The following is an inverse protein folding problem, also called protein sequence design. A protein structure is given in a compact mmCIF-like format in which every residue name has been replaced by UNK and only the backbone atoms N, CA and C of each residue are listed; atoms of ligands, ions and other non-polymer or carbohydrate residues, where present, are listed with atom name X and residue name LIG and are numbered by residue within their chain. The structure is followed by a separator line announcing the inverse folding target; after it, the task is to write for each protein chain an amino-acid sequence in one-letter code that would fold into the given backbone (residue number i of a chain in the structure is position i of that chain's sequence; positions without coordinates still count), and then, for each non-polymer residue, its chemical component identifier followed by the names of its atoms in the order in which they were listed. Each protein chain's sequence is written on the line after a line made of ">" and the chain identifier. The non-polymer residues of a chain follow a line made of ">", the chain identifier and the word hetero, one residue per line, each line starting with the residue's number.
data_IF_860101699643
#
_entry.id   IF_860101699643
#
_cell.length_a   1.000
_cell.length_b   1.000
_cell.length_c   1.000
_cell.angle_alpha   90.00
_cell.angle_beta   90.00
_cell.angle_gamma   90.00
#
_symmetry.space_group_name_H-M   'P 1'
#
loop_
_entity.id
_entity.type
_entity.pdbx_description
1 polymer ?
#
# COMPACT_ATOMS: atom_id res chain seq x y z
N UNK A 1 -0.94 -28.69 13.72
CA UNK A 1 -1.76 -27.58 13.03
C UNK A 1 -1.28 -26.41 13.59
N UNK A 2 -0.69 -25.61 12.45
CA UNK A 2 0.14 -24.42 13.19
C UNK A 2 -1.27 -23.71 12.55
N UNK A 3 -1.29 -22.88 14.32
CA UNK A 3 -1.95 -21.27 13.71
C UNK A 3 -1.79 -20.32 12.99
N UNK A 4 -2.62 -19.54 12.59
CA UNK A 4 -2.62 -18.57 11.43
C UNK A 4 -1.58 -17.14 12.11
N UNK A 5 -1.16 -17.56 13.22
CA UNK A 5 -0.16 -16.46 13.66
C UNK A 5 1.28 -17.03 13.32
N UNK A 6 1.76 -18.29 13.25
CA UNK A 6 2.95 -18.75 13.04
C UNK A 6 3.31 -18.79 12.01
N UNK A 7 2.85 -18.54 10.41
CA UNK A 7 3.20 -17.69 9.60
C UNK A 7 3.34 -16.50 9.27
N UNK A 8 2.94 -15.51 10.24
CA UNK A 8 3.25 -14.24 9.75
C UNK A 8 5.18 -13.91 10.33
N UNK A 9 5.57 -14.77 10.59
CA UNK A 9 6.99 -14.47 11.53
C UNK A 9 8.24 -14.81 10.29
N UNK A 10 7.78 -14.98 8.88
CA UNK A 10 8.88 -15.51 7.96
C UNK A 10 9.02 -14.45 6.30
N UNK A 11 8.00 -13.45 7.17
CA UNK A 11 8.55 -12.79 5.78
C UNK A 11 9.21 -11.65 5.76
N UNK A 12 10.47 -11.60 5.80
CA UNK A 12 11.76 -11.31 5.54
C UNK A 12 12.36 -11.29 4.12
N UNK A 13 11.35 -11.62 3.31
CA UNK A 13 11.85 -11.92 1.34
C UNK A 13 11.93 -10.72 0.69
N UNK A 14 12.92 -10.58 -0.03
CA UNK A 14 12.56 -9.68 -0.70
C UNK A 14 11.93 -9.68 -1.67
N UNK A 15 11.25 -9.13 -2.65
CA UNK A 15 10.38 -9.30 -4.16
C UNK A 15 10.41 -10.67 -4.44
N UNK A 16 9.84 -11.64 -4.57
CA UNK A 16 10.11 -12.90 -5.28
C UNK A 16 10.39 -13.03 -6.79
N UNK A 17 10.97 -13.50 -7.54
CA UNK A 17 10.61 -13.53 -8.96
C UNK A 17 9.44 -13.62 -9.30
N UNK A 18 8.60 -12.41 -10.10
CA UNK A 18 7.54 -12.77 -10.43
C UNK A 18 6.35 -12.25 -9.88
N UNK A 19 6.84 -11.47 -8.83
CA UNK A 19 5.65 -10.97 -7.66
C UNK A 19 5.35 -9.70 -8.94
N UNK A 20 3.69 -9.44 -7.93
CA UNK A 20 3.05 -8.65 -8.71
C UNK A 20 3.41 -7.21 -8.05
N UNK A 21 3.59 -6.59 -9.05
CA UNK A 21 4.29 -4.67 -8.48
C UNK A 21 2.78 -3.93 -7.74
N UNK A 22 3.89 -3.20 -7.06
CA UNK A 22 2.44 -1.95 -6.72
C UNK A 22 3.21 -0.38 -6.88
N UNK A 23 2.39 0.70 -6.93
CA UNK A 23 3.09 2.00 -6.64
C UNK A 23 1.97 2.56 -6.33
N UNK A 24 2.73 3.69 -5.49
CA UNK A 24 2.35 4.71 -4.96
C UNK A 24 2.40 6.19 -5.55
N UNK A 25 1.73 6.58 -6.12
CA UNK A 25 2.45 8.15 -6.99
C UNK A 25 2.01 9.42 -5.84
N UNK A 26 2.73 10.19 -5.71
CA UNK A 26 1.82 11.20 -5.16
C UNK A 26 1.66 12.52 -6.07
N UNK A 27 0.54 12.84 -6.47
CA UNK A 27 -0.13 13.41 -7.44
C UNK A 27 -0.43 15.17 -7.23
N UNK A 28 0.16 15.98 -7.45
CA UNK A 28 -0.13 17.50 -6.87
C UNK A 28 -1.32 17.66 -8.60
N UNK A 29 -2.49 17.11 -8.74
CA UNK A 29 -3.28 17.82 -9.28
C UNK A 29 -4.04 19.15 -9.01
N UNK A 30 -5.71 19.11 -9.28
CA UNK A 30 -6.13 19.85 -8.47
C UNK A 30 -6.44 20.16 -7.27
N UNK A 31 -5.98 18.96 -6.75
CA UNK A 31 -6.31 18.47 -5.56
C UNK A 31 -5.06 17.59 -4.77
N UNK A 32 -4.07 17.79 -3.88
CA UNK A 32 -3.25 16.34 -3.64
C UNK A 32 -3.67 15.24 -3.76
N UNK A 33 -3.69 14.53 -4.20
CA UNK A 33 -4.26 12.99 -3.56
C UNK A 33 -2.57 11.77 -3.37
N UNK A 34 -2.89 10.62 -3.55
CA UNK A 34 -2.16 9.67 -3.54
C UNK A 34 -2.53 8.33 -4.69
N UNK A 35 -1.89 8.77 -6.38
CA UNK A 35 -2.45 7.00 -6.72
C UNK A 35 -2.09 5.80 -6.46
N UNK A 36 -2.93 4.84 -5.87
CA UNK A 36 -2.67 3.83 -4.90
C UNK A 36 -2.86 2.60 -6.18
N UNK A 37 -1.94 1.98 -6.64
CA UNK A 37 -1.84 0.96 -7.72
C UNK A 37 -1.47 -0.46 -7.17
N UNK A 38 -2.19 -1.41 -8.08
CA UNK A 38 -1.71 -3.15 -7.76
C UNK A 38 -1.55 -3.59 -9.41
N UNK A 39 -0.65 -4.59 -9.40
CA UNK A 39 -0.55 -5.14 -10.85
C UNK A 39 -1.40 -6.49 -10.76
N UNK A 40 -2.30 -6.43 -11.49
CA UNK A 40 -3.36 -7.47 -11.42
C UNK A 40 -3.65 -7.84 -12.74
N UNK A 41 -3.49 -8.84 -13.45
CA UNK A 41 -4.08 -8.97 -15.20
C UNK A 41 -3.51 -8.09 -15.56
N UNK A 42 -2.05 -8.27 -15.83
CA UNK A 42 -1.40 -7.14 -16.73
C UNK A 42 -1.14 -5.81 -17.12
N UNK A 43 -2.32 -4.91 -15.93
CA UNK A 43 -2.80 -3.79 -16.16
C UNK A 43 -2.55 -3.23 -14.01
N UNK A 44 -2.57 -2.08 -14.22
CA UNK A 44 -2.55 -1.41 -13.18
C UNK A 44 -4.03 -0.96 -12.20
N UNK A 45 -4.79 -2.09 -11.43
CA UNK A 45 -5.72 -1.25 -10.65
C UNK A 45 -6.01 -0.52 -9.76
N UNK A 46 -6.10 0.65 -9.88
CA UNK A 46 -6.05 1.97 -9.36
C UNK A 46 -7.34 2.32 -8.89
N UNK A 47 -6.27 3.49 -7.27
CA UNK A 47 -7.27 4.44 -6.90
C UNK A 47 -6.76 5.48 -6.20
N UNK A 48 -6.98 6.58 -6.79
CA UNK A 48 -7.32 7.90 -5.86
C UNK A 48 -7.50 7.80 -4.62
N UNK A 49 -6.14 8.16 -3.36
CA UNK A 49 -6.25 7.98 -1.88
C UNK A 49 -6.20 9.61 -1.51
N UNK A 50 -7.05 10.67 -1.60
CA UNK A 50 -6.96 11.76 -0.92
C UNK A 50 -6.01 11.98 -0.08
N UNK A 51 -6.19 11.70 1.08
CA UNK A 51 -5.44 11.98 2.21
C UNK A 51 -4.16 10.78 2.09
N UNK A 52 -3.38 10.01 0.97
CA UNK A 52 -2.61 9.28 1.14
C UNK A 52 -2.80 7.98 2.24
N UNK A 53 -2.24 6.82 2.13
CA UNK A 53 -1.89 5.45 2.95
C UNK A 53 -1.81 5.97 4.42
N UNK A 54 -2.42 5.44 5.42
CA UNK A 54 -1.86 5.45 6.91
C UNK A 54 -1.72 4.41 7.62
N UNK A 55 -0.30 4.04 8.80
CA UNK A 55 -0.30 3.31 9.38
C UNK A 55 -1.75 2.63 10.48
N UNK A 56 -2.59 4.12 11.09
CA UNK A 56 -3.23 3.63 12.28
C UNK A 56 -4.38 2.67 12.10
N UNK A 57 -4.90 1.86 12.44
CA UNK A 57 -5.37 1.04 12.45
C UNK A 57 -7.00 1.33 12.89
N UNK A 58 -7.29 2.70 13.18
CA UNK A 58 -8.58 3.71 13.21
C UNK A 58 -8.70 4.67 11.53
N UNK A 59 -7.74 4.94 11.27
CA UNK A 59 -7.61 5.40 10.16
C UNK A 59 -8.16 4.58 8.85
N UNK A 60 -9.55 5.36 8.17
CA UNK A 60 -10.14 4.62 7.49
C UNK A 60 -9.89 5.42 5.90
N UNK A 61 -9.24 5.49 5.05
CA UNK A 61 -8.77 6.38 4.04
C UNK A 61 -9.54 6.03 3.10
N UNK A 62 -10.16 6.90 2.07
CA UNK A 62 -11.35 7.01 1.22
C UNK A 62 -10.23 6.30 0.02
N UNK A 63 -10.71 5.11 -0.56
CA UNK A 63 -10.19 5.08 -1.79
C UNK A 63 -11.17 4.97 -3.66
N UNK A 64 -10.80 5.91 -4.29
CA UNK A 64 -11.69 6.15 -4.94
C UNK A 64 -11.00 5.23 -6.45
N UNK A 65 -12.11 4.44 -6.67
CA UNK A 65 -11.26 3.63 -7.64
C UNK A 65 -11.23 4.54 -9.23
N UNK A 66 -10.22 4.70 -9.83
CA UNK A 66 -10.04 5.02 -11.63
C UNK A 66 -10.02 4.03 -12.50
N UNK A 67 -9.64 4.27 -13.51
CA UNK A 67 -9.18 3.97 -14.80
C UNK A 67 -7.71 2.79 -14.54
N UNK A 68 -7.95 1.82 -14.71
CA UNK A 68 -6.37 0.95 -15.09
C UNK A 68 -5.57 1.56 -15.61
N UNK A 69 -4.45 1.27 -15.29
CA UNK A 69 -3.15 2.21 -16.33
C UNK A 69 -2.17 1.16 -16.76
N UNK A 70 -1.74 1.61 -17.87
CA UNK A 70 -0.68 0.68 -17.99
C UNK A 70 0.47 0.09 -17.40
N UNK A 71 1.56 -0.84 -16.82
CA UNK A 71 2.12 -1.11 -16.50
C UNK A 71 3.73 -0.13 -16.57
N UNK A 72 4.12 0.47 -17.60
CA UNK A 72 5.03 1.45 -18.39
C UNK A 72 4.77 2.71 -17.44
N UNK A 73 3.33 3.06 -16.61
CA UNK A 73 3.70 4.22 -15.93
C UNK A 73 3.99 4.42 -14.33
N UNK A 74 4.34 2.88 -14.10
CA UNK A 74 4.97 2.87 -12.81
C UNK A 74 6.04 3.76 -12.43
N UNK A 75 6.68 4.35 -13.56
CA UNK A 75 8.07 4.23 -13.00
C UNK A 75 7.61 6.27 -13.60
N UNK A 76 6.79 6.33 -13.69
CA UNK A 76 6.38 7.86 -14.26
C UNK A 76 6.30 8.75 -13.00
N UNK A 77 7.63 9.79 -13.30
CA UNK A 77 7.69 10.98 -12.60
C UNK A 77 7.84 11.93 -13.93
N UNK A 78 6.93 13.46 -13.15
CA UNK A 78 7.12 14.69 -13.96
C UNK A 78 6.06 15.54 -13.84
N UNK A 79 5.29 16.08 -14.61
CA UNK A 79 4.65 16.99 -15.01
C UNK A 79 3.90 16.63 -15.97
N UNK A 80 2.79 16.47 -15.75
CA UNK A 80 1.28 16.49 -16.84
C UNK A 80 1.07 17.70 -17.47
N UNK A 81 1.19 18.18 -18.43
CA UNK A 81 0.86 19.24 -18.88
C UNK A 81 -0.60 19.87 -18.41
N UNK A 82 -1.05 20.88 -18.08
CA UNK A 82 -2.11 21.82 -18.36
C UNK A 82 -3.10 21.51 -19.44
N UNK A 83 -4.74 21.47 -19.15
CA UNK A 83 -5.72 20.55 -20.27
C UNK A 83 -5.63 19.37 -20.32
N UNK A 84 -4.43 18.74 -20.16
CA UNK A 84 -4.61 16.96 -20.07
C UNK A 84 -5.22 16.34 -18.61
N UNK A 85 -5.70 15.41 -18.71
CA UNK A 85 -6.75 14.28 -17.61
C UNK A 85 -5.14 14.39 -16.74
N UNK A 86 -5.21 14.60 -15.49
CA UNK A 86 -4.18 14.59 -14.27
C UNK A 86 -3.00 15.47 -14.49
N UNK A 87 -3.54 16.62 -14.88
CA UNK A 87 -2.49 17.80 -15.06
C UNK A 87 -1.94 18.01 -13.75
N UNK A 88 -0.81 17.82 -13.54
CA UNK A 88 0.16 18.27 -12.32
C UNK A 88 1.11 17.87 -12.32
N UNK A 89 1.97 18.14 -11.33
CA UNK A 89 3.39 17.33 -10.51
C UNK A 89 2.78 15.73 -9.97
N UNK A 90 3.62 14.85 -10.38
CA UNK A 90 3.52 13.74 -10.21
C UNK A 90 5.24 13.14 -9.45
N UNK A 91 5.06 12.66 -8.31
CA UNK A 91 5.87 11.68 -8.20
C UNK A 91 5.78 10.30 -8.00
N UNK A 92 6.39 9.21 -7.98
CA UNK A 92 6.67 7.82 -7.34
C UNK A 92 7.23 7.61 -5.51
N UNK A 93 6.29 8.10 -4.65
CA UNK A 93 5.92 7.87 -3.53
C UNK A 93 6.20 6.90 -2.73
N UNK A 94 6.15 5.74 -3.54
CA UNK A 94 6.14 4.67 -3.04
C UNK A 94 6.25 3.17 -3.57
N UNK A 95 7.20 1.92 -3.70
CA UNK A 95 6.89 1.18 -5.05
C UNK A 95 7.44 -0.26 -4.67
N UNK A 96 6.99 -0.83 -4.92
CA UNK A 96 7.49 -2.64 -4.20
C UNK A 96 7.03 -3.32 -5.16
N UNK A 97 6.68 -4.64 -4.14
CA UNK A 97 5.46 -5.67 -4.41
C UNK A 97 4.58 -6.07 -3.38
N UNK A 98 3.73 -6.65 -4.17
CA UNK A 98 2.59 -6.91 -3.10
C UNK A 98 2.37 -8.48 -3.05
N UNK A 99 1.35 -9.02 -2.32
CA UNK A 99 1.11 -9.92 -2.05
C UNK A 99 -0.19 -10.56 -1.81
N UNK A 100 -1.39 -11.36 -2.27
CA UNK A 100 -2.26 -11.32 -2.14
C UNK A 100 -2.67 -12.18 -0.86
N UNK A 101 -3.55 -12.44 0.11
CA UNK A 101 -3.94 -12.74 1.04
C UNK A 101 -4.60 -13.65 0.96
N UNK A 102 -5.40 -14.05 0.04
CA UNK A 102 -6.52 -14.38 -0.65
C UNK A 102 -7.08 -14.77 -2.02
N UNK A 103 -7.46 -14.87 -3.03
CA UNK A 103 -7.80 -14.91 -4.22
C UNK A 103 -8.00 -13.51 -4.56
N UNK A 104 -7.12 -12.50 -5.15
CA UNK A 104 -7.09 -11.29 -5.83
C UNK A 104 -8.61 -11.09 -6.42
N UNK A 105 -8.72 -12.08 -7.49
CA UNK A 105 -9.85 -12.00 -7.94
C UNK A 105 -11.47 -11.44 -7.52
N UNK A 106 -11.29 -13.01 -7.05
CA UNK A 106 -12.36 -12.85 -6.03
C UNK A 106 -12.51 -11.89 -5.37
N UNK A 107 -11.42 -11.40 -4.05
CA UNK A 107 -11.69 -10.20 -3.41
C UNK A 107 -11.93 -9.03 -3.63
N UNK A 108 -11.60 -8.73 -5.58
CA UNK A 108 -11.80 -7.46 -6.18
C UNK A 108 -13.13 -7.39 -6.38
N UNK A 109 -13.82 -8.71 -6.62
CA UNK A 109 -15.21 -8.88 -7.11
C UNK A 109 -16.51 -8.97 -5.91
N UNK A 110 -15.95 -9.62 -5.27
CA UNK A 110 -16.84 -9.67 -3.68
C UNK A 110 -16.58 -8.39 -2.90
N UNK A 111 -15.32 -7.00 -3.23
CA UNK A 111 -15.38 -5.79 -2.56
C UNK A 111 -14.61 -6.10 -1.11
N UNK A 112 -13.32 -7.09 -1.00
CA UNK A 112 -12.65 -7.23 0.09
C UNK A 112 -11.36 -7.71 -0.36
N UNK A 113 -10.60 -6.89 -0.73
CA UNK A 113 -9.01 -7.27 -1.32
C UNK A 113 -8.19 -7.05 -0.16
N UNK A 114 -7.69 -8.47 0.84
CA UNK A 114 -6.47 -8.53 1.73
C UNK A 114 -5.51 -8.97 0.88
N UNK A 115 -4.16 -7.98 1.63
CA UNK A 115 -2.82 -8.10 1.07
C UNK A 115 -1.94 -7.54 1.94
N UNK A 116 -0.17 -7.94 1.71
CA UNK A 116 0.95 -7.93 2.35
C UNK A 116 1.20 -6.63 1.29
N UNK A 117 1.90 -5.56 1.68
CA UNK A 117 2.97 -5.00 0.73
C UNK A 117 4.50 -5.05 1.30
N UNK A 118 5.53 -4.90 0.41
CA UNK A 118 6.78 -5.03 0.23
C UNK A 118 7.31 -3.87 -0.40
N UNK A 119 6.94 -2.74 0.09
CA UNK A 119 7.86 -1.32 -0.53
C UNK A 119 8.88 -0.32 0.77
N UNK A 120 9.14 0.32 0.34
CA UNK A 120 9.59 1.45 0.83
C UNK A 120 9.22 2.00 2.38
N UNK A 121 8.51 2.58 2.03
CA UNK A 121 7.27 3.19 2.73
C UNK A 121 6.35 2.09 3.39
N UNK A 122 5.49 1.54 2.77
CA UNK A 122 4.23 0.74 3.09
C UNK A 122 5.05 -1.03 3.15
N UNK A 123 4.59 -1.47 4.20
CA UNK A 123 5.04 -2.25 4.59
C UNK A 123 3.94 -3.11 5.35
N UNK A 124 3.80 -4.44 5.47
CA UNK A 124 3.07 -5.44 6.08
C UNK A 124 1.46 -5.53 5.65
N UNK A 125 0.43 -6.02 5.96
CA UNK A 125 -0.99 -6.10 5.79
C UNK A 125 -1.83 -4.74 6.04
N UNK A 126 -2.78 -4.88 4.48
CA UNK A 126 -3.58 -3.85 4.08
C UNK A 126 -4.72 -4.34 3.37
N UNK A 127 -5.55 -3.70 3.75
CA UNK A 127 -7.20 -4.30 2.83
C UNK A 127 -7.91 -3.03 2.18
N UNK A 128 -8.59 -3.55 0.75
CA UNK A 128 -9.29 -2.25 0.21
C UNK A 128 -10.61 -3.04 0.54
N UNK A 129 -11.34 -2.32 1.17
CA UNK A 129 -12.52 -2.58 1.43
C UNK A 129 -13.72 -1.58 0.61
N UNK A 130 -14.13 -2.36 0.09
CA UNK A 130 -15.71 -1.65 -1.18
C UNK A 130 -17.01 -1.50 -0.31
N UNK A 131 -17.15 -0.07 0.06
CA UNK A 131 -18.61 0.62 0.70
C UNK A 131 -19.81 0.12 -0.11
N UNK A 132 -20.53 -0.11 0.53
CA UNK A 132 -21.94 0.19 0.15
C UNK A 132 -22.28 1.15 -1.08
N UNK A 133 -23.22 1.26 -2.05
CA UNK A 133 -23.33 2.65 -2.84
C UNK A 133 -24.41 3.22 -1.81
N UNK A 134 -24.44 4.37 -2.25
CA UNK A 134 -25.38 5.86 -1.52
C UNK A 134 -25.95 6.49 -2.67
N UNK A 135 -27.21 6.00 -2.78
CA UNK A 135 -28.15 6.77 -3.18
C UNK A 135 -27.47 7.80 -4.65
N UNK A 136 -27.51 6.75 -5.48
CA UNK A 136 -26.99 7.29 -6.88
C UNK A 136 -25.60 7.74 -7.22
N UNK A 137 -24.76 7.65 -6.36
CA UNK A 137 -22.97 7.61 -6.19
C UNK A 137 -22.58 6.21 -6.59
N UNK A 138 -21.30 6.14 -6.96
CA UNK A 138 -20.70 4.54 -7.25
C UNK A 138 -19.92 4.45 -6.11
N UNK A 139 -20.04 3.22 -5.32
CA UNK A 139 -19.22 2.98 -4.63
C UNK A 139 -17.90 2.71 -4.27
N UNK A 140 -17.44 3.90 -3.54
CA UNK A 140 -16.10 4.17 -3.11
C UNK A 140 -15.32 3.25 -2.35
N UNK A 141 -13.99 2.73 -2.08
CA UNK A 141 -13.61 1.97 -1.44
C UNK A 141 -12.61 2.60 -0.62
N UNK A 142 -12.35 2.14 0.72
CA UNK A 142 -11.32 1.96 1.90
C UNK A 142 -10.13 1.02 1.14
N UNK A 143 -9.13 2.26 1.97
CA UNK A 143 -7.36 0.82 2.09
C UNK A 143 -7.35 1.76 3.72
N UNK A 144 -7.26 0.53 4.76
CA UNK A 144 -7.57 0.38 5.81
C UNK A 144 -6.46 -0.57 6.01
N UNK A 145 -5.02 -0.15 6.97
CA UNK A 145 -4.24 -0.92 8.26
C UNK A 145 -4.53 -1.85 8.68
N UNK A 146 -4.26 -3.62 8.02
CA UNK A 146 -4.61 -4.48 9.18
C UNK A 146 -3.46 -4.82 9.92
N UNK A 147 -4.55 -5.49 11.17
CA UNK A 147 -3.39 -5.64 12.24
C UNK A 147 -2.35 -6.92 11.87
N UNK A 148 -0.81 -6.68 12.14
CA UNK A 148 0.10 -7.42 11.74
C UNK A 148 1.73 -6.85 12.77
N UNK A 149 1.30 -5.61 13.14
CA UNK A 149 2.46 -4.91 13.98
C UNK A 149 3.81 -4.46 13.41
N UNK A 150 3.46 -3.38 12.51
CA UNK A 150 3.78 -2.76 11.43
C UNK A 150 3.27 -1.38 11.70
N UNK A 151 1.65 -1.25 12.67
CA UNK A 151 1.10 -0.48 12.59
C UNK A 151 1.48 0.39 13.58
N UNK A 152 1.33 1.64 13.15
CA UNK A 152 1.20 3.13 14.47
C UNK A 152 0.58 4.24 14.16
N UNK A 153 -0.18 4.70 15.83
CA UNK A 153 -0.92 5.65 15.89
C UNK A 153 -0.64 6.65 15.00
N UNK A 154 -1.70 7.55 14.43
CA UNK A 154 -0.97 8.77 13.75
C UNK A 154 -0.98 10.12 14.31
N UNK A 155 -0.80 10.11 15.49
CA UNK A 155 -0.14 10.63 16.75
C UNK A 155 1.00 11.14 16.97
N UNK A 156 1.60 9.37 16.25
CA UNK A 156 2.65 9.18 16.65
C UNK A 156 3.71 9.45 15.51
N UNK A 157 2.81 9.04 14.04
CA UNK A 157 4.04 8.49 12.89
C UNK A 157 2.76 8.98 11.98
N UNK A 158 2.58 10.24 11.17
CA UNK A 158 1.85 10.74 10.41
C UNK A 158 3.15 10.34 8.89
N UNK A 159 2.68 9.25 8.32
CA UNK A 159 3.48 8.57 7.20
C UNK A 159 3.78 9.20 6.22
N UNK A 160 2.76 10.08 5.36
CA UNK A 160 2.85 11.10 4.42
C UNK A 160 3.66 12.22 4.53
N UNK A 161 3.48 12.61 6.39
CA UNK A 161 4.18 13.91 5.87
C UNK A 161 5.33 13.59 6.89
N UNK A 162 5.65 12.55 7.69
CA UNK A 162 7.17 11.81 7.62
C UNK A 162 8.06 11.19 6.53
N UNK A 163 7.65 10.92 5.61
CA UNK A 163 7.97 10.26 4.48
C UNK A 163 7.86 11.22 3.12
N UNK A 164 7.96 11.92 2.61
CA UNK A 164 7.25 12.93 1.95
C UNK A 164 8.10 12.66 0.55
N UNK A 165 9.31 12.24 0.62
CA UNK A 165 10.16 12.24 -0.74
C UNK A 165 10.09 11.12 -2.02
N UNK A 166 10.47 11.31 -3.10
CA UNK A 166 10.51 10.37 -4.37
C UNK A 166 11.55 9.00 -4.13
N UNK A 167 10.84 7.68 -4.54
CA UNK A 167 11.50 6.35 -3.88
C UNK A 167 12.06 5.83 -5.92
N UNK A 168 11.86 6.61 -6.54
CA UNK A 168 12.23 6.52 -7.85
C UNK A 168 13.51 5.77 -8.44
N UNK A 169 14.35 6.19 -7.39
CA UNK A 169 16.28 6.00 -7.85
C UNK A 169 16.43 5.10 -7.14
N UNK A 170 15.63 4.61 -5.79
CA UNK A 170 15.34 3.22 -5.27
C UNK A 170 15.25 1.99 -6.18
N UNK A 171 15.74 0.66 -5.76
CA UNK A 171 15.56 -0.28 -6.13
C UNK A 171 14.15 -1.01 -6.10
N UNK A 172 13.69 -1.60 -6.63
CA UNK A 172 11.77 -1.96 -7.18
C UNK A 172 11.28 -2.83 -5.77
N UNK A 173 12.46 -3.53 -5.41
CA UNK A 173 12.23 -3.97 -3.85
C UNK A 173 13.24 -3.66 -2.70
N UNK A 174 12.83 -3.53 -1.83
CA UNK A 174 13.80 -2.49 -0.54
C UNK A 174 14.23 -4.14 -0.50
N UNK A 175 15.66 -3.87 0.19
CA UNK A 175 16.09 -5.01 0.67
C UNK A 175 15.34 -5.70 2.18
N UNK A 176 15.43 -7.03 2.42
CA UNK A 176 14.78 -6.94 3.82
C UNK A 176 15.43 -6.08 5.02
N UNK A 177 14.75 -5.04 5.72
CA UNK A 177 15.63 -4.87 7.20
C UNK A 177 16.53 -6.16 7.90
N UNK A 178 17.60 -5.47 8.21
CA UNK A 178 17.95 -6.65 8.99
C UNK A 178 17.00 -6.87 10.56
N UNK A 179 16.87 -8.11 10.54
CA UNK A 179 16.21 -8.24 11.98
C UNK A 179 17.06 -8.41 12.49
N UNK A 180 16.48 -6.78 13.54
CA UNK A 180 16.94 -6.19 15.18
C UNK A 180 16.33 -7.46 16.24
N UNK A 181 17.33 -8.36 15.74
CA UNK A 181 16.68 -9.81 17.04
C UNK A 181 16.70 -8.88 18.33
N UNK A 182 15.58 -9.11 18.57
CA UNK A 182 14.73 -9.09 19.65
C UNK A 182 15.46 -9.37 20.72
N UNK A 183 16.19 -8.75 21.42
CA UNK A 183 16.99 -9.05 22.87
C UNK A 183 15.89 -9.42 23.77
N UNK A 184 16.04 -10.71 23.93
CA UNK A 184 14.67 -11.49 25.09
C UNK A 184 14.56 -10.40 26.29
N UNK A 185 14.29 -9.86 27.18
CA UNK A 185 14.23 -9.83 28.57
C UNK A 185 15.03 -10.98 29.25
N UNK A 186 16.25 -10.77 29.74
CA UNK A 186 16.80 -11.30 30.80
C UNK A 186 15.65 -12.27 31.40
N UNK A 187 15.81 -13.30 31.54
CA UNK A 187 14.64 -14.43 32.33
C UNK A 187 15.00 -14.12 33.78
N UNK A 188 13.50 -14.03 34.13
CA UNK A 188 13.28 -14.24 35.25
C UNK A 188 13.26 -15.44 35.83
N UNK A 189 14.35 -15.64 36.46
CA UNK A 189 14.45 -16.96 37.87
C UNK A 189 13.39 -17.19 38.51
N UNK A 190 12.81 -18.14 38.65
CA UNK A 190 11.98 -18.78 39.80
C UNK A 190 12.29 -19.38 40.78
N UNK A 191 12.47 -18.98 42.22
CA UNK A 191 12.75 -19.34 43.25
C UNK A 191 13.39 -20.77 43.94
#
# INVERSE_FOLDING_TARGET
>A
MPTIASSLAEHTSACPPGAPRFVVQKHWASRLHYDFRLELGGVMKSWAVPKGPSYDLRERRLAVSVEDHPLSYNDFEGKIAEGHYGAGRVIVWDKGCWQPLHDPYQGLGAGRLAFALHGHKLVGAWALIRMQPRHGRPAGWLLVKERDGHERPAGEFNLVDALPDSVAQLPDCPAPAPLLSRRAPAGFAPP
#
